data_IF_451765162104
#
_entry.id   IF_451765162104
#
_cell.length_a   1.000
_cell.length_b   1.000
_cell.length_c   1.000
_cell.angle_alpha   90.00
_cell.angle_beta   90.00
_cell.angle_gamma   90.00
#
_symmetry.space_group_name_H-M   'P 1'
#
loop_
_entity.id
_entity.type
_entity.pdbx_description
1 polymer ?
#
# COMPACT_ATOMS: atom_id res chain seq x y z
N UNK A 1 29.41 -28.10 -30.09
CA UNK A 1 28.53 -28.70 -28.63
C UNK A 1 27.76 -29.92 -28.41
N UNK A 2 28.62 -30.80 -27.52
CA UNK A 2 27.95 -32.17 -27.13
C UNK A 2 26.66 -32.50 -26.88
N UNK A 3 25.76 -33.08 -27.33
CA UNK A 3 24.12 -33.21 -27.26
C UNK A 3 23.66 -33.29 -25.76
N UNK A 4 24.28 -33.91 -25.29
CA UNK A 4 24.36 -33.86 -23.80
C UNK A 4 24.42 -32.69 -23.30
N UNK A 5 25.23 -31.87 -23.35
CA UNK A 5 25.81 -30.65 -22.74
C UNK A 5 24.36 -29.46 -23.49
N UNK A 6 23.73 -29.82 -24.48
CA UNK A 6 22.41 -29.20 -24.84
C UNK A 6 21.00 -29.49 -24.12
N UNK A 7 21.25 -30.47 -23.92
CA UNK A 7 19.98 -30.96 -23.22
C UNK A 7 20.20 -30.45 -21.61
N UNK A 8 20.95 -30.83 -21.17
CA UNK A 8 21.57 -30.08 -19.39
C UNK A 8 21.18 -28.48 -19.63
N UNK A 9 21.85 -28.15 -20.97
CA UNK A 9 21.36 -26.07 -20.74
C UNK A 9 20.15 -25.66 -21.18
N UNK A 10 19.07 -26.84 -22.05
CA UNK A 10 17.71 -26.62 -22.11
C UNK A 10 16.93 -27.09 -20.99
N UNK A 11 17.20 -28.00 -19.77
CA UNK A 11 16.73 -28.29 -18.71
C UNK A 11 16.93 -27.12 -17.53
N UNK A 12 18.30 -27.04 -17.74
CA UNK A 12 18.23 -25.10 -16.82
C UNK A 12 17.57 -24.17 -17.20
N UNK A 13 17.75 -23.83 -18.29
CA UNK A 13 16.91 -22.79 -18.74
C UNK A 13 15.36 -22.51 -18.76
N UNK A 14 14.55 -23.94 -18.73
CA UNK A 14 13.41 -24.14 -18.43
C UNK A 14 13.31 -24.17 -17.07
N UNK A 15 14.00 -24.72 -15.99
CA UNK A 15 13.96 -24.44 -14.41
C UNK A 15 13.52 -23.68 -14.01
N UNK A 16 14.45 -22.49 -14.70
CA UNK A 16 14.29 -20.69 -14.47
C UNK A 16 13.13 -20.05 -15.23
N UNK A 17 12.44 -20.60 -15.88
CA UNK A 17 11.30 -20.19 -16.35
C UNK A 17 10.40 -20.29 -15.43
N UNK A 18 10.09 -21.38 -14.95
CA UNK A 18 9.21 -22.10 -13.71
C UNK A 18 8.96 -21.07 -12.19
N UNK A 19 10.54 -20.15 -12.13
CA UNK A 19 10.99 -19.73 -10.88
C UNK A 19 10.68 -18.18 -10.88
N UNK A 20 10.14 -17.66 -12.21
CA UNK A 20 9.90 -16.34 -12.35
C UNK A 20 8.55 -15.85 -12.09
N UNK A 21 7.71 -16.87 -12.49
CA UNK A 21 5.84 -16.89 -11.88
C UNK A 21 5.25 -16.24 -10.89
N UNK A 22 6.16 -15.42 -9.62
CA UNK A 22 5.82 -15.11 -8.48
C UNK A 22 5.36 -13.58 -8.99
N UNK A 23 5.04 -13.15 -9.75
CA UNK A 23 4.50 -11.53 -9.98
C UNK A 23 3.22 -11.93 -9.06
N UNK A 24 2.92 -11.96 -8.02
CA UNK A 24 2.09 -12.49 -7.01
C UNK A 24 1.69 -10.97 -6.43
N UNK A 25 0.26 -10.39 -6.49
CA UNK A 25 -0.14 -9.35 -6.00
C UNK A 25 -0.04 -9.54 -4.55
N UNK A 26 1.01 -8.27 -3.75
CA UNK A 26 0.86 -8.39 -1.81
C UNK A 26 -0.60 -8.39 -1.46
N UNK A 27 -1.06 -9.44 -0.50
CA UNK A 27 -1.52 -9.39 0.32
C UNK A 27 -1.49 -8.17 1.88
N UNK A 28 -2.36 -7.89 1.81
CA UNK A 28 -2.54 -6.20 3.09
C UNK A 28 -3.80 -6.74 3.56
N UNK A 29 -3.82 -7.18 4.93
CA UNK A 29 -4.98 -6.95 5.85
C UNK A 29 -5.48 -5.53 5.77
N UNK A 30 -7.23 -5.20 5.83
CA UNK A 30 -7.94 -3.74 6.36
C UNK A 30 -8.47 -3.54 7.31
N UNK A 31 -8.03 -2.09 7.78
CA UNK A 31 -8.60 -1.90 9.07
C UNK A 31 -9.45 -0.11 8.62
N UNK A 32 -10.19 -0.25 9.54
CA UNK A 32 -11.41 0.93 9.21
C UNK A 32 -11.16 1.53 10.47
N UNK A 33 -11.05 3.01 10.01
CA UNK A 33 -10.29 3.73 11.07
C UNK A 33 -11.91 5.15 11.07
N UNK A 34 -11.97 6.01 12.19
CA UNK A 34 -12.51 6.85 12.32
C UNK A 34 -11.68 8.05 11.97
N UNK A 35 -12.44 9.91 12.06
CA UNK A 35 -11.79 10.55 11.57
C UNK A 35 -10.75 11.09 13.10
N UNK A 36 -11.38 10.52 14.11
CA UNK A 36 -10.59 10.61 15.64
C UNK A 36 -9.20 9.29 15.51
N UNK A 37 -9.29 9.05 14.76
CA UNK A 37 -7.91 7.83 14.18
C UNK A 37 -8.24 6.60 15.80
N UNK A 38 -9.57 6.66 16.17
CA UNK A 38 -10.12 5.31 16.32
C UNK A 38 -9.94 3.89 15.49
N UNK A 39 -9.73 3.02 15.14
CA UNK A 39 -9.51 1.79 14.28
C UNK A 39 -10.10 0.70 15.09
N UNK A 40 -10.53 -0.06 13.88
CA UNK A 40 -10.83 -1.56 14.29
C UNK A 40 -10.31 -2.45 12.95
N UNK A 41 -9.93 -3.71 13.15
CA UNK A 41 -9.80 -4.70 12.13
C UNK A 41 -11.11 -5.35 11.71
N UNK A 42 -10.89 -4.96 10.17
CA UNK A 42 -11.68 -5.02 9.74
C UNK A 42 -12.17 -6.83 9.33
N UNK A 43 -13.54 -7.24 10.03
CA UNK A 43 -13.52 -8.68 9.59
C UNK A 43 -14.78 -9.35 8.83
N UNK A 44 -14.76 -10.67 8.37
CA UNK A 44 -15.56 -11.02 7.76
C UNK A 44 -15.73 -12.44 7.55
N UNK A 45 -16.72 -13.05 9.19
CA UNK A 45 -16.89 -14.65 9.45
C UNK A 45 -15.78 -14.74 10.16
N UNK A 46 -15.49 -14.17 11.06
CA UNK A 46 -14.38 -14.10 12.24
C UNK A 46 -12.85 -14.30 11.70
N UNK A 47 -12.91 -14.15 10.50
CA UNK A 47 -11.73 -13.17 9.45
C UNK A 47 -11.10 -12.32 9.34
N UNK A 48 -10.07 -11.64 9.76
CA UNK A 48 -9.91 -10.47 8.98
C UNK A 48 -10.09 -10.52 7.21
N UNK A 49 -10.11 -9.24 7.17
CA UNK A 49 -10.79 -9.00 5.69
C UNK A 49 -9.08 -8.58 5.22
N UNK A 50 -8.64 -9.46 3.75
CA UNK A 50 -7.39 -8.72 3.17
C UNK A 50 -7.54 -8.52 1.78
N UNK A 51 -6.79 -7.49 1.12
CA UNK A 51 -7.16 -7.31 -0.43
C UNK A 51 -5.59 -7.48 -0.85
N UNK A 52 -5.74 -7.79 -1.99
CA UNK A 52 -4.48 -7.82 -3.07
C UNK A 52 -4.22 -6.55 -3.67
N UNK A 53 -2.76 -6.60 -3.88
CA UNK A 53 -1.87 -5.19 -4.66
C UNK A 53 -0.54 -5.00 -4.42
N UNK A 54 -0.40 -3.79 -4.62
CA UNK A 54 1.57 -3.76 -4.36
C UNK A 54 1.55 -2.25 -3.76
N UNK A 55 2.38 -2.30 -2.74
CA UNK A 55 2.95 -1.11 -2.64
C UNK A 55 3.90 -0.10 -3.36
N UNK A 56 3.09 1.08 -3.32
CA UNK A 56 3.88 2.18 -4.23
C UNK A 56 4.17 3.74 -3.73
N UNK A 57 4.92 4.28 -4.36
CA UNK A 57 5.21 5.87 -3.68
C UNK A 57 4.63 7.12 -4.72
N UNK A 58 4.47 7.52 -3.75
CA UNK A 58 3.99 8.78 -4.72
C UNK A 58 5.29 9.77 -4.13
N UNK A 59 5.36 10.67 -5.13
CA UNK A 59 6.60 11.85 -4.34
C UNK A 59 6.13 13.10 -5.05
N UNK A 60 5.70 14.28 -4.27
CA UNK A 60 5.67 15.30 -4.75
C UNK A 60 6.85 16.42 -3.94
N UNK A 61 6.89 17.20 -5.19
CA UNK A 61 8.01 18.05 -4.65
C UNK A 61 7.07 19.26 -3.88
N UNK A 62 8.14 19.85 -3.15
CA UNK A 62 6.94 21.11 -2.29
C UNK A 62 7.84 22.36 -2.88
N UNK A 63 8.99 22.45 -2.88
CA UNK A 63 10.06 23.38 -3.20
C UNK A 63 11.07 23.21 -3.89
N UNK A 64 11.92 24.02 -3.90
CA UNK A 64 13.72 23.50 -4.95
C UNK A 64 14.27 22.11 -4.06
N UNK A 65 14.18 22.23 -2.83
CA UNK A 65 14.90 21.26 -1.36
C UNK A 65 14.11 20.25 -1.19
N UNK A 66 12.74 20.33 -0.78
CA UNK A 66 11.89 19.50 -0.20
C UNK A 66 10.94 18.50 -0.86
N UNK A 67 10.60 17.48 -0.95
CA UNK A 67 9.81 16.72 -1.20
C UNK A 67 8.68 15.62 -0.48
N UNK A 68 7.76 15.56 -0.49
CA UNK A 68 7.33 14.96 0.58
C UNK A 68 6.98 13.34 -0.40
N UNK A 69 6.93 12.18 0.63
CA UNK A 69 7.29 10.99 0.13
C UNK A 69 6.21 9.90 1.19
N UNK A 70 4.88 9.77 -0.04
CA UNK A 70 4.16 8.58 0.62
C UNK A 70 3.80 7.66 0.32
N UNK A 71 4.30 6.77 0.70
CA UNK A 71 3.79 5.27 0.87
C UNK A 71 2.29 4.95 0.59
N UNK A 72 1.49 4.42 -0.58
CA UNK A 72 0.09 3.78 -0.67
C UNK A 72 0.46 2.73 -1.10
N UNK A 73 -0.83 1.45 -0.49
CA UNK A 73 -1.44 0.65 -1.22
C UNK A 73 -2.06 0.75 -2.70
N UNK A 74 -1.27 0.03 -3.24
CA UNK A 74 -2.36 0.32 -4.92
C UNK A 74 -3.18 -1.14 -5.00
N UNK A 75 -4.18 -0.91 -4.77
CA UNK A 75 -5.26 -2.09 -4.69
C UNK A 75 -5.42 -2.46 -5.90
N UNK A 76 -5.74 -3.66 -6.41
CA UNK A 76 -6.44 -4.37 -7.33
C UNK A 76 -8.00 -3.95 -7.16
N UNK A 77 -8.46 -3.71 -8.18
CA UNK A 77 -9.65 -2.96 -8.34
C UNK A 77 -9.94 -1.85 -8.39
N UNK A 78 -8.70 -0.89 -7.86
CA UNK A 78 -9.05 0.50 -7.96
C UNK A 78 -9.77 1.33 -6.93
N UNK A 79 -10.23 2.33 -7.40
CA UNK A 79 -11.33 2.91 -6.69
C UNK A 79 -12.41 2.47 -6.37
N UNK A 80 -13.31 1.65 -7.03
CA UNK A 80 -14.77 0.61 -6.75
C UNK A 80 -14.21 0.32 -5.91
N UNK A 81 -13.06 -0.91 -5.54
CA UNK A 81 -12.54 -1.65 -4.48
C UNK A 81 -12.51 -1.15 -3.31
N UNK A 82 -11.99 0.28 -3.11
CA UNK A 82 -12.16 1.05 -1.83
C UNK A 82 -13.29 1.89 -1.33
N UNK A 83 -14.31 2.40 -1.81
CA UNK A 83 -15.78 2.33 -1.99
C UNK A 83 -16.29 1.43 -1.43
N UNK A 84 -16.03 0.20 -2.22
CA UNK A 84 -16.52 -1.30 -1.28
C UNK A 84 -16.54 -1.54 0.16
N UNK A 85 -15.08 -1.24 0.52
CA UNK A 85 -14.48 -1.72 1.48
C UNK A 85 -15.02 -0.94 2.21
N UNK A 86 -15.26 0.75 1.82
CA UNK A 86 -15.30 1.53 3.39
C UNK A 86 -17.01 1.61 3.53
N UNK A 87 -18.01 0.86 2.32
CA UNK A 87 -18.98 0.74 2.57
C UNK A 87 -19.21 -0.59 3.89
N UNK A 88 -18.07 -1.66 3.73
CA UNK A 88 -18.23 -2.55 4.78
C UNK A 88 -18.01 -1.89 6.21
N UNK A 89 -16.56 -1.37 6.12
CA UNK A 89 -16.60 -0.46 7.57
C UNK A 89 -17.74 0.14 7.96
N UNK A 90 -18.54 1.04 7.35
CA UNK A 90 -19.59 1.49 7.83
C UNK A 90 -20.34 0.59 8.31
N UNK A 91 -20.60 -0.43 7.43
CA UNK A 91 -22.26 -1.64 8.30
C UNK A 91 -21.35 -2.09 8.96
N UNK A 92 -20.02 -2.95 9.75
CA UNK A 92 -19.86 -3.01 10.52
C UNK A 92 -19.52 -2.44 11.83
N UNK A 93 -19.17 -1.70 11.62
CA UNK A 93 -18.56 -0.86 12.92
C UNK A 93 -19.70 0.69 13.26
N UNK A 94 -20.41 1.40 12.00
CA UNK A 94 -21.16 2.24 12.21
C UNK A 94 -20.97 3.48 11.28
N UNK A 95 -21.61 4.73 10.76
CA UNK A 95 -21.37 5.65 10.57
C UNK A 95 -19.89 6.46 10.67
N UNK A 96 -19.18 6.49 11.83
CA UNK A 96 -17.69 7.31 12.10
C UNK A 96 -17.01 5.98 11.49
N UNK A 97 -16.98 5.29 10.99
CA UNK A 97 -15.65 4.06 10.81
C UNK A 97 -15.60 4.62 9.14
N UNK A 98 -15.37 5.66 8.60
CA UNK A 98 -15.81 5.87 7.09
C UNK A 98 -14.33 5.58 6.26
N UNK A 99 -13.36 5.37 7.15
CA UNK A 99 -11.79 5.21 6.10
C UNK A 99 -11.86 4.15 6.44
N UNK A 100 -11.35 3.13 5.20
CA UNK A 100 -10.71 1.70 4.66
C UNK A 100 -9.06 2.13 4.62
N UNK A 101 -8.07 1.61 5.40
CA UNK A 101 -6.91 1.84 5.15
C UNK A 101 -6.16 -0.09 5.18
N UNK A 102 -5.02 0.16 4.19
CA UNK A 102 -4.43 -1.28 4.28
C UNK A 102 -3.16 -1.32 5.67
N UNK A 103 -3.10 -2.47 6.19
CA UNK A 103 -1.85 -2.56 7.08
C UNK A 103 -1.63 -4.02 6.93
N UNK A 104 -0.20 -4.35 6.93
CA UNK A 104 0.70 -5.38 7.06
C UNK A 104 0.51 -6.53 8.53
N UNK A 105 0.16 -5.62 9.70
CA UNK A 105 0.06 -6.27 11.07
C UNK A 105 -0.64 -5.19 12.01
N UNK A 106 -0.45 -5.15 12.99
CA UNK A 106 -1.21 -4.19 14.27
C UNK A 106 0.00 -3.00 14.52
N UNK A 107 1.29 -3.29 14.32
CA UNK A 107 2.63 -2.36 14.22
C UNK A 107 2.42 -1.47 12.32
N UNK A 108 2.09 -1.66 11.76
CA UNK A 108 1.86 -0.87 10.73
C UNK A 108 1.68 0.76 10.58
N UNK A 109 2.44 0.99 9.77
CA UNK A 109 2.18 2.70 9.84
C UNK A 109 0.88 3.40 9.33
N UNK A 110 0.41 4.09 9.20
CA UNK A 110 -0.73 4.51 8.89
C UNK A 110 -0.58 4.83 7.60
N UNK A 111 -1.27 4.00 6.48
CA UNK A 111 -1.63 4.48 4.67
C UNK A 111 -2.71 4.51 4.63
N UNK A 112 -2.84 4.88 3.57
CA UNK A 112 -3.54 5.08 2.53
C UNK A 112 -3.98 4.11 1.21
N UNK A 113 -5.16 3.45 0.70
CA UNK A 113 -5.49 2.76 -0.77
C UNK A 113 -4.90 4.14 -1.63
N UNK A 114 -5.21 3.83 -2.69
CA UNK A 114 -4.85 4.15 -3.89
C UNK A 114 -5.07 3.37 -5.37
N UNK A 115 -5.60 4.12 -6.19
CA UNK A 115 -5.73 3.30 -7.46
C UNK A 115 -4.15 3.75 -8.47
N UNK A 116 -3.76 4.96 -7.98
CA UNK A 116 -2.69 5.27 -8.74
C UNK A 116 -2.20 6.57 -7.91
N UNK A 117 -1.22 7.10 -8.48
CA UNK A 117 -0.23 8.18 -7.38
C UNK A 117 -1.36 9.25 -7.51
N UNK A 118 -1.86 9.41 -8.64
CA UNK A 118 -3.22 10.59 -8.67
C UNK A 118 -4.58 10.26 -7.94
N UNK A 119 -4.90 9.45 -7.36
CA UNK A 119 -6.10 8.89 -6.75
C UNK A 119 -6.17 8.01 -6.01
N UNK A 120 -5.58 8.62 -4.79
CA UNK A 120 -5.55 8.40 -3.34
C UNK A 120 -6.75 8.28 -2.89
N UNK A 121 -6.76 7.08 -1.79
CA UNK A 121 -8.26 7.13 -1.00
C UNK A 121 -7.93 8.28 0.11
N UNK A 122 -9.24 8.89 0.93
CA UNK A 122 -9.42 9.88 2.06
C UNK A 122 -8.68 8.61 3.08
N UNK A 123 -8.00 9.60 4.41
CA UNK A 123 -7.49 8.51 5.09
C UNK A 123 -6.09 9.31 5.97
N UNK A 124 -5.52 8.95 7.33
CA UNK A 124 -4.43 8.94 7.36
C UNK A 124 -3.00 8.57 7.05
N UNK A 125 -2.09 8.80 6.44
CA UNK A 125 -1.21 8.88 6.39
C UNK A 125 0.39 9.56 6.98
N UNK A 126 1.24 8.10 7.24
CA UNK A 126 2.36 8.68 7.61
C UNK A 126 3.35 9.10 6.36
N UNK A 127 3.71 10.05 6.15
CA UNK A 127 4.69 10.96 5.30
C UNK A 127 5.94 11.18 5.98
N UNK A 128 6.86 10.85 4.39
CA UNK A 128 8.35 11.64 5.18
C UNK A 128 8.91 12.39 3.99
N UNK A 129 9.01 13.53 4.73
CA UNK A 129 9.52 14.91 4.57
C UNK A 129 11.63 14.44 4.14
N UNK A 130 11.58 14.90 2.82
CA UNK A 130 13.40 14.44 2.61
C UNK A 130 13.57 16.04 1.80
N UNK A 131 14.91 16.16 2.12
CA UNK A 131 15.74 17.25 1.61
C UNK A 131 17.60 17.08 1.21
N UNK A 132 17.26 16.37 0.20
CA UNK A 132 18.30 15.60 -0.52
C UNK A 132 20.08 16.73 -0.48
N UNK A 133 19.69 18.12 -0.44
CA UNK A 133 20.25 18.81 -0.52
C UNK A 133 20.37 19.72 0.26
N UNK A 134 20.26 18.94 1.68
CA UNK A 134 20.29 19.65 3.05
C UNK A 134 21.58 18.79 3.31
N UNK A 135 22.31 19.03 3.22
CA UNK A 135 23.50 17.98 3.54
C UNK A 135 24.14 17.94 5.16
N UNK A 136 24.20 18.75 5.84
CA UNK A 136 24.13 18.69 6.83
C UNK A 136 23.52 18.58 8.06
N UNK A 137 21.85 18.27 8.70
CA UNK A 137 21.20 17.87 9.13
C UNK A 137 20.18 17.21 8.70
N UNK A 138 20.14 16.28 9.31
CA UNK A 138 19.49 14.66 9.05
C UNK A 138 17.72 15.61 9.42
N UNK A 139 17.15 15.50 8.69
CA UNK A 139 15.70 15.86 8.70
C UNK A 139 14.74 14.57 7.62
N UNK A 140 15.04 13.67 7.36
CA UNK A 140 13.79 12.89 7.58
C UNK A 140 12.84 12.81 8.99
N UNK A 141 11.81 13.19 8.66
CA UNK A 141 10.92 13.31 10.00
C UNK A 141 9.42 12.73 9.45
N UNK A 142 9.15 11.62 10.14
CA UNK A 142 7.72 11.27 9.49
C UNK A 142 6.38 12.29 10.45
N UNK A 143 5.75 12.56 9.69
CA UNK A 143 4.19 13.68 9.73
C UNK A 143 3.44 12.36 9.31
N UNK A 144 2.20 11.93 10.41
CA UNK A 144 1.30 11.84 9.87
C UNK A 144 -0.06 12.86 9.42
N UNK A 145 -0.40 12.60 8.04
CA UNK A 145 -1.08 13.73 7.42
C UNK A 145 -2.80 13.28 7.10
N UNK A 146 -3.53 14.06 7.17
CA UNK A 146 -4.79 13.41 6.86
C UNK A 146 -4.83 13.75 5.15
N UNK A 147 -5.27 13.16 4.11
CA UNK A 147 -5.52 13.36 2.87
C UNK A 147 -7.08 13.21 2.84
N UNK A 148 -7.59 14.08 1.92
CA UNK A 148 -8.76 13.99 1.26
C UNK A 148 -8.58 14.50 -0.05
N UNK A 149 -9.02 13.13 -0.69
CA UNK A 149 -8.86 12.83 -2.19
C UNK A 149 -9.57 12.33 -2.52
N UNK A 150 -10.03 12.02 -4.21
CA UNK A 150 -11.43 11.74 -4.90
C UNK A 150 -10.40 11.55 -5.96
#
# INVERSE_FOLDING_TARGET
>A
MNQKKLKILLYLTLVNIFYFNNLYATKVDVFCSTLSMKWEWLKIDDKIYSVEGKWEKFLKKIDSNYFYEIDYFKINGGIHKIREIESLCIKNFGNSYILAQPATGFFSNWTVFGENSEFLSTGFTDTIVSCPKCYQKRANFSVRIFINSY
#
